data_IF_221520634818
#
_entry.id   IF_221520634818
#
_cell.length_a   1.000
_cell.length_b   1.000
_cell.length_c   1.000
_cell.angle_alpha   90.00
_cell.angle_beta   90.00
_cell.angle_gamma   90.00
#
_symmetry.space_group_name_H-M   'P 1'
#
loop_
_entity.id
_entity.type
_entity.pdbx_description
1 polymer ?
#
# COMPACT_ATOMS: atom_id res chain seq x y z
N UNK A 1 -87.16 0.55 111.58
CA UNK A 1 -86.03 1.43 112.22
C UNK A 1 -84.68 0.91 111.67
N UNK A 2 -84.77 0.05 111.23
CA UNK A 2 -83.33 -0.43 110.46
C UNK A 2 -83.46 -0.06 108.96
N UNK A 3 -83.86 0.79 108.12
CA UNK A 3 -84.03 1.30 106.46
C UNK A 3 -82.88 2.55 106.82
N UNK A 4 -83.74 3.30 108.13
CA UNK A 4 -82.98 4.72 108.13
C UNK A 4 -81.61 5.24 108.53
N UNK A 5 -81.13 4.01 109.23
CA UNK A 5 -79.93 4.08 109.40
C UNK A 5 -78.74 3.43 108.54
N UNK A 6 -79.34 2.62 107.59
CA UNK A 6 -78.69 2.11 106.29
C UNK A 6 -78.85 3.56 105.19
N UNK A 7 -79.28 3.87 104.93
CA UNK A 7 -79.64 5.91 104.30
C UNK A 7 -78.50 6.79 104.27
N UNK A 8 -78.05 6.88 105.85
CA UNK A 8 -77.07 7.49 106.50
C UNK A 8 -75.84 7.37 106.23
N UNK A 9 -75.85 5.86 106.15
CA UNK A 9 -74.35 5.62 106.31
C UNK A 9 -73.50 5.47 105.17
N UNK A 10 -74.70 4.90 103.91
CA UNK A 10 -74.90 4.75 102.67
C UNK A 10 -74.52 6.27 101.87
N UNK A 11 -74.80 7.30 102.79
CA UNK A 11 -74.85 9.05 102.26
C UNK A 11 -73.21 9.75 102.78
N UNK A 12 -73.61 8.89 103.90
CA UNK A 12 -71.60 9.13 104.09
C UNK A 12 -70.84 8.29 103.85
N UNK A 13 -70.57 7.34 103.48
CA UNK A 13 -69.87 6.35 102.15
C UNK A 13 -69.78 7.06 100.84
N UNK A 14 -70.58 7.59 100.71
CA UNK A 14 -70.67 8.39 99.45
C UNK A 14 -70.46 9.02 99.19
N UNK A 15 -70.33 9.98 100.26
CA UNK A 15 -69.76 11.61 100.28
C UNK A 15 -68.26 11.34 100.21
N UNK A 16 -67.88 10.12 101.27
CA UNK A 16 -66.60 9.76 101.08
C UNK A 16 -66.12 9.36 100.42
N UNK A 17 -66.82 8.16 99.52
CA UNK A 17 -66.23 8.15 98.23
C UNK A 17 -66.05 8.98 97.22
N UNK A 18 -66.94 10.12 97.00
CA UNK A 18 -66.63 10.91 95.84
C UNK A 18 -65.66 11.84 96.29
N UNK A 19 -65.66 12.43 97.69
CA UNK A 19 -63.92 12.98 98.15
C UNK A 19 -63.05 12.64 98.02
N UNK A 20 -62.99 11.31 98.13
CA UNK A 20 -61.81 10.45 97.46
C UNK A 20 -61.40 10.11 96.16
N UNK A 21 -62.52 10.35 95.36
CA UNK A 21 -62.23 10.47 93.96
C UNK A 21 -62.33 12.18 93.41
N UNK A 22 -62.45 13.38 93.85
CA UNK A 22 -62.72 14.63 93.71
C UNK A 22 -61.10 15.09 94.36
N UNK A 23 -60.46 14.17 95.12
CA UNK A 23 -59.38 15.10 95.56
C UNK A 23 -58.38 14.86 94.79
N UNK A 24 -58.00 13.33 93.93
CA UNK A 24 -56.62 13.61 92.76
C UNK A 24 -56.86 14.95 91.54
N UNK A 25 -58.38 14.73 90.94
CA UNK A 25 -58.85 15.55 90.18
C UNK A 25 -58.40 17.09 90.48
N UNK A 26 -58.64 17.56 91.48
CA UNK A 26 -58.59 18.80 92.28
C UNK A 26 -56.88 19.18 92.30
N UNK A 27 -56.04 18.02 92.84
CA UNK A 27 -54.30 18.26 92.76
C UNK A 27 -53.63 18.24 91.23
N UNK A 28 -54.49 17.17 90.49
CA UNK A 28 -53.91 17.08 88.78
C UNK A 28 -54.71 18.49 87.92
N UNK A 29 -55.57 19.25 88.57
CA UNK A 29 -55.89 20.40 87.76
C UNK A 29 -55.06 21.85 88.25
N UNK A 30 -54.66 21.89 89.82
CA UNK A 30 -53.59 22.54 90.09
C UNK A 30 -52.34 22.56 89.43
N UNK A 31 -52.07 20.97 89.43
CA UNK A 31 -50.90 20.60 88.76
C UNK A 31 -50.24 21.38 87.30
N UNK A 32 -52.03 20.58 86.08
CA UNK A 32 -51.93 21.52 85.36
C UNK A 32 -52.11 22.70 85.10
N UNK A 33 -51.98 23.61 86.00
CA UNK A 33 -52.61 25.30 86.02
C UNK A 33 -51.00 25.53 86.49
N UNK A 34 -50.15 25.07 87.48
CA UNK A 34 -49.29 25.55 87.47
C UNK A 34 -47.86 25.26 86.44
N UNK A 35 -48.52 24.05 85.78
CA UNK A 35 -47.40 23.53 84.69
C UNK A 35 -47.32 24.95 83.56
N UNK A 36 -48.77 24.80 83.09
CA UNK A 36 -49.05 25.93 82.20
C UNK A 36 -48.55 27.58 82.23
N UNK A 37 -48.68 27.67 83.55
CA UNK A 37 -47.90 29.31 83.45
C UNK A 37 -47.00 29.40 83.90
N UNK A 38 -46.14 28.48 84.15
CA UNK A 38 -44.43 28.02 84.19
C UNK A 38 -44.54 27.69 82.47
N UNK A 39 -45.04 27.40 81.37
CA UNK A 39 -44.48 27.54 80.31
C UNK A 39 -44.58 28.62 79.51
N UNK A 40 -45.85 29.80 79.96
CA UNK A 40 -46.28 30.83 79.73
C UNK A 40 -45.17 31.59 79.90
N UNK A 41 -44.39 31.60 80.99
CA UNK A 41 -43.81 32.70 81.49
C UNK A 41 -42.29 32.07 80.74
N UNK A 42 -41.77 31.08 80.33
CA UNK A 42 -40.44 30.26 79.84
C UNK A 42 -40.33 30.83 78.13
N UNK A 43 -42.01 31.07 77.71
CA UNK A 43 -42.62 31.64 76.89
C UNK A 43 -42.41 32.93 76.11
N UNK A 44 -42.48 33.60 76.96
CA UNK A 44 -42.10 35.03 77.75
C UNK A 44 -40.79 35.57 77.59
N UNK A 45 -40.04 35.30 78.58
CA UNK A 45 -38.92 35.13 78.55
C UNK A 45 -37.50 34.57 77.58
N UNK A 46 -38.43 34.13 76.73
CA UNK A 46 -37.50 33.17 75.47
C UNK A 46 -37.87 34.12 74.28
N UNK A 47 -39.04 34.68 74.35
CA UNK A 47 -39.88 35.60 73.08
C UNK A 47 -39.61 34.67 71.92
N UNK A 48 -40.09 33.56 72.27
CA UNK A 48 -40.34 32.31 71.13
C UNK A 48 -41.61 31.67 71.69
N UNK A 49 -42.50 31.09 71.51
CA UNK A 49 -43.73 30.15 71.41
C UNK A 49 -43.02 28.92 71.32
N UNK A 50 -43.79 27.76 72.32
CA UNK A 50 -42.85 26.25 72.35
C UNK A 50 -43.68 25.83 70.39
N UNK A 51 -44.63 26.11 70.68
CA UNK A 51 -45.17 26.26 68.54
C UNK A 51 -44.75 26.56 67.29
N UNK A 52 -44.47 27.69 68.13
CA UNK A 52 -43.58 28.27 66.83
C UNK A 52 -41.80 27.30 66.56
N UNK A 53 -41.19 27.00 67.36
CA UNK A 53 -40.16 26.45 67.79
C UNK A 53 -40.70 25.07 66.95
N UNK A 54 -41.57 24.08 67.39
CA UNK A 54 -41.99 22.81 66.94
C UNK A 54 -42.09 23.04 65.20
N UNK A 55 -42.87 24.25 65.31
CA UNK A 55 -43.52 24.53 63.50
C UNK A 55 -42.14 24.87 62.47
N UNK A 56 -40.86 25.76 63.66
CA UNK A 56 -39.37 25.61 62.91
C UNK A 56 -38.96 24.49 62.34
N UNK A 57 -38.78 24.06 63.57
CA UNK A 57 -38.42 21.97 63.65
C UNK A 57 -39.08 21.32 62.63
N UNK A 58 -40.00 21.45 62.07
CA UNK A 58 -40.51 21.16 61.36
C UNK A 58 -40.12 21.32 59.90
N UNK A 59 -40.18 22.41 59.49
CA UNK A 59 -39.95 23.03 58.23
C UNK A 59 -37.83 23.06 58.47
N UNK A 60 -37.12 22.73 59.11
CA UNK A 60 -36.08 22.61 58.64
C UNK A 60 -35.83 20.68 58.56
N UNK A 61 -36.29 20.14 58.84
CA UNK A 61 -36.59 18.50 59.05
C UNK A 61 -37.40 18.28 57.44
N UNK A 62 -37.87 19.05 56.92
CA UNK A 62 -38.93 18.78 55.47
C UNK A 62 -37.23 19.72 54.52
N UNK A 63 -36.72 20.57 55.00
CA UNK A 63 -35.57 21.32 54.03
C UNK A 63 -34.77 20.37 54.18
N UNK A 64 -33.91 19.68 55.17
CA UNK A 64 -32.96 18.54 55.41
C UNK A 64 -33.59 17.56 54.50
N UNK A 65 -34.84 16.58 54.64
CA UNK A 65 -35.35 15.70 53.66
C UNK A 65 -35.25 15.94 52.15
N UNK A 66 -35.66 17.54 52.05
CA UNK A 66 -35.33 17.67 50.75
C UNK A 66 -34.02 18.05 50.16
N UNK A 67 -33.08 18.36 50.41
CA UNK A 67 -31.27 18.15 50.29
C UNK A 67 -31.13 17.16 50.35
N UNK A 68 -31.53 16.50 51.49
CA UNK A 68 -30.54 14.45 50.86
C UNK A 68 -31.58 14.15 49.92
N UNK A 69 -32.17 13.94 49.50
CA UNK A 69 -33.14 13.68 48.28
C UNK A 69 -32.70 14.34 47.24
N UNK A 70 -32.29 15.94 47.16
CA UNK A 70 -31.34 15.98 45.95
C UNK A 70 -30.25 15.75 45.91
N UNK A 71 -29.55 15.54 47.12
CA UNK A 71 -27.87 14.48 46.56
C UNK A 71 -28.01 13.35 46.52
N UNK A 72 -29.05 12.59 47.30
CA UNK A 72 -28.90 11.47 46.51
C UNK A 72 -29.83 11.00 44.71
N UNK A 73 -30.07 11.99 44.35
CA UNK A 73 -30.61 12.31 43.17
C UNK A 73 -28.99 12.60 42.43
N UNK A 74 -28.85 13.29 42.70
CA UNK A 74 -27.21 14.01 42.11
C UNK A 74 -25.87 12.63 42.23
N UNK A 75 -25.78 12.22 43.31
CA UNK A 75 -25.13 10.92 43.37
C UNK A 75 -25.74 9.48 42.37
N UNK A 76 -27.11 9.11 42.43
CA UNK A 76 -27.26 8.63 41.33
C UNK A 76 -26.95 8.51 40.06
N UNK A 77 -27.70 10.08 39.79
CA UNK A 77 -27.14 10.69 38.25
C UNK A 77 -25.64 10.55 37.84
N UNK A 78 -24.93 10.58 38.64
CA UNK A 78 -23.34 10.72 38.81
C UNK A 78 -22.99 9.00 38.39
N UNK A 79 -23.10 8.52 39.72
CA UNK A 79 -22.83 6.76 39.38
C UNK A 79 -23.12 6.38 38.05
N UNK A 80 -24.97 6.75 37.34
CA UNK A 80 -24.83 6.05 36.58
C UNK A 80 -24.06 6.65 35.36
N UNK A 81 -23.85 7.58 35.13
CA UNK A 81 -22.84 8.43 34.05
C UNK A 81 -21.56 7.85 34.48
N UNK A 82 -21.12 7.62 35.11
CA UNK A 82 -19.59 6.80 35.40
C UNK A 82 -19.53 5.46 34.96
N UNK A 83 -21.16 4.80 35.31
CA UNK A 83 -20.89 3.40 35.08
C UNK A 83 -21.31 3.62 33.13
N UNK A 84 -22.24 4.57 32.45
CA UNK A 84 -22.16 4.25 31.14
C UNK A 84 -20.42 4.66 30.39
N UNK A 85 -19.93 5.72 30.64
CA UNK A 85 -18.63 5.91 30.53
C UNK A 85 -17.38 4.52 30.76
N UNK A 86 -17.87 3.63 31.45
CA UNK A 86 -17.19 2.52 32.32
C UNK A 86 -16.66 1.84 31.14
N UNK A 87 -18.51 1.34 30.83
CA UNK A 87 -19.15 0.36 29.22
C UNK A 87 -18.15 0.55 28.05
N UNK A 88 -18.25 1.96 28.00
CA UNK A 88 -18.20 2.75 26.22
C UNK A 88 -16.74 2.58 26.48
N UNK A 89 -15.60 2.63 27.26
CA UNK A 89 -14.05 2.84 27.23
C UNK A 89 -13.57 0.83 27.40
N UNK A 90 -14.68 0.15 27.92
CA UNK A 90 -14.60 -1.48 27.82
C UNK A 90 -14.61 -2.13 26.22
N UNK A 91 -15.50 -1.27 25.67
CA UNK A 91 -16.00 -1.68 24.28
C UNK A 91 -14.71 -1.20 23.07
N UNK A 92 -14.57 0.04 23.96
CA UNK A 92 -13.45 0.94 22.72
C UNK A 92 -12.14 0.43 23.21
N UNK A 93 -11.74 0.04 24.25
CA UNK A 93 -10.73 -1.03 24.20
C UNK A 93 -10.66 -2.04 23.65
N UNK A 94 -11.69 -2.98 23.56
CA UNK A 94 -11.76 -4.51 23.11
C UNK A 94 -11.98 -4.31 21.38
N UNK A 95 -12.37 -3.18 20.96
CA UNK A 95 -12.42 -2.38 19.39
C UNK A 95 -10.74 -2.49 18.94
N UNK A 96 -10.22 -1.41 19.77
CA UNK A 96 -8.70 -1.37 19.88
C UNK A 96 -7.78 -3.08 19.58
N UNK A 97 -8.15 -3.42 20.26
CA UNK A 97 -7.14 -4.72 20.29
C UNK A 97 -7.21 -5.57 19.32
N UNK A 98 -8.89 -5.54 18.74
CA UNK A 98 -9.76 -6.10 17.38
C UNK A 98 -9.03 -5.77 16.46
N UNK A 99 -8.57 -4.40 15.99
CA UNK A 99 -7.80 -3.58 15.31
C UNK A 99 -6.42 -3.77 15.16
N UNK A 100 -6.05 -4.05 16.62
CA UNK A 100 -4.03 -4.67 16.74
C UNK A 100 -4.31 -6.32 16.10
N UNK A 101 -5.03 -6.72 16.41
CA UNK A 101 -4.92 -8.31 15.80
C UNK A 101 -5.17 -7.97 14.52
N UNK A 102 -5.91 -7.41 13.57
CA UNK A 102 -6.17 -7.62 12.03
C UNK A 102 -4.80 -6.82 11.56
N UNK A 103 -4.68 -5.83 12.28
CA UNK A 103 -3.18 -5.23 11.61
C UNK A 103 -1.85 -6.39 11.36
N UNK A 104 -1.93 -7.60 12.11
CA UNK A 104 -0.42 -8.09 12.32
C UNK A 104 -0.43 -8.45 11.36
N UNK A 105 -1.28 -9.31 10.05
CA UNK A 105 -1.64 -9.68 8.79
C UNK A 105 -1.09 -9.51 7.63
N UNK A 106 -1.94 -8.35 7.50
CA UNK A 106 -0.95 -7.12 6.52
C UNK A 106 0.20 -6.56 7.28
N UNK A 107 0.84 -6.34 7.93
CA UNK A 107 2.10 -6.32 8.40
C UNK A 107 2.96 -6.92 7.97
N UNK A 108 2.73 -8.23 8.63
CA UNK A 108 3.34 -9.47 8.04
C UNK A 108 3.79 -9.67 6.49
N UNK A 109 2.35 -9.37 6.05
CA UNK A 109 2.61 -9.15 4.67
C UNK A 109 3.05 -8.59 3.73
N UNK A 110 3.24 -7.17 4.29
CA UNK A 110 4.53 -6.18 4.00
C UNK A 110 5.73 -6.70 4.43
N UNK A 111 6.11 -7.16 5.12
CA UNK A 111 7.43 -7.36 5.59
C UNK A 111 7.94 -8.49 4.71
N UNK A 112 7.39 -9.77 3.98
CA UNK A 112 7.33 -10.54 3.03
C UNK A 112 6.96 -9.69 1.79
N UNK A 113 6.43 -9.09 1.73
CA UNK A 113 6.71 -8.10 -0.02
C UNK A 113 7.93 -7.71 -0.03
N UNK A 114 8.40 -6.81 1.12
CA UNK A 114 9.43 -6.00 1.03
C UNK A 114 10.54 -7.27 0.82
N UNK A 115 11.06 -7.60 1.84
CA UNK A 115 11.69 -9.22 1.14
C UNK A 115 11.68 -9.62 0.21
N UNK A 116 11.09 -9.86 -0.68
CA UNK A 116 10.64 -10.51 -2.01
C UNK A 116 11.06 -9.51 -3.06
N UNK A 117 10.77 -8.14 -2.93
CA UNK A 117 11.06 -7.08 -3.98
C UNK A 117 12.74 -6.61 -3.34
N UNK A 118 13.42 -6.66 -2.43
CA UNK A 118 14.88 -6.61 -2.28
C UNK A 118 15.54 -7.65 -3.02
N UNK A 119 15.09 -8.78 -2.85
CA UNK A 119 15.58 -10.34 -3.77
C UNK A 119 15.66 -10.16 -4.88
N UNK A 120 14.58 -9.87 -5.82
CA UNK A 120 14.24 -9.51 -7.06
C UNK A 120 15.14 -8.44 -7.63
N UNK A 121 16.12 -7.15 -6.58
CA UNK A 121 15.47 -5.92 -7.15
C UNK A 121 17.45 -6.46 -7.04
N UNK A 122 18.30 -7.24 -6.21
CA UNK A 122 19.34 -8.09 -6.08
C UNK A 122 19.61 -8.93 -7.60
N UNK A 123 18.56 -9.64 -7.63
CA UNK A 123 18.80 -10.83 -8.96
C UNK A 123 18.70 -9.94 -10.10
N UNK A 124 18.43 -8.79 -10.54
CA UNK A 124 18.17 -7.44 -11.45
C UNK A 124 19.57 -6.80 -11.57
N UNK A 125 19.72 -6.34 -10.38
CA UNK A 125 21.38 -5.87 -10.68
C UNK A 125 22.51 -6.98 -11.11
N UNK A 126 22.10 -8.32 -10.63
CA UNK A 126 23.57 -9.15 -11.08
C UNK A 126 23.05 -9.40 -13.01
N UNK A 127 21.81 -9.52 -12.93
CA UNK A 127 21.72 -9.85 -14.65
C UNK A 127 21.96 -8.66 -15.53
N UNK A 128 22.08 -7.57 -14.89
CA UNK A 128 22.80 -6.34 -15.61
C UNK A 128 23.81 -6.63 -15.39
N UNK A 129 24.62 -6.66 -14.93
CA UNK A 129 26.16 -6.78 -14.38
C UNK A 129 26.60 -7.76 -15.51
N UNK A 130 26.14 -8.97 -15.74
CA UNK A 130 26.07 -9.90 -17.06
C UNK A 130 25.80 -9.45 -18.33
N UNK A 131 25.29 -8.67 -18.50
CA UNK A 131 24.64 -7.84 -19.96
C UNK A 131 25.67 -6.99 -20.18
N UNK A 132 25.60 -5.93 -19.28
CA UNK A 132 27.38 -5.16 -19.50
C UNK A 132 28.38 -5.97 -19.82
N UNK A 133 28.53 -6.73 -19.31
CA UNK A 133 29.66 -7.81 -19.20
C UNK A 133 29.95 -8.59 -20.33
N UNK A 134 28.86 -9.09 -20.89
CA UNK A 134 28.51 -9.61 -21.81
C UNK A 134 28.64 -8.60 -23.36
N UNK A 135 28.15 -7.50 -23.28
CA UNK A 135 28.21 -6.41 -24.15
C UNK A 135 29.82 -5.87 -24.28
N UNK A 136 30.89 -6.11 -23.26
CA UNK A 136 32.26 -5.58 -23.04
C UNK A 136 32.55 -6.72 -23.59
N UNK A 137 32.61 -7.54 -23.77
CA UNK A 137 32.77 -8.88 -23.98
C UNK A 137 33.06 -8.61 -25.78
N UNK A 138 31.81 -8.78 -26.19
CA UNK A 138 31.64 -8.80 -27.87
C UNK A 138 32.16 -7.48 -28.04
N UNK A 139 32.39 -6.28 -27.71
CA UNK A 139 33.25 -5.27 -28.36
C UNK A 139 34.39 -5.29 -28.30
N UNK A 140 35.21 -6.05 -27.08
CA UNK A 140 36.89 -6.41 -27.04
C UNK A 140 36.84 -7.59 -28.14
N UNK A 141 35.79 -8.52 -28.57
CA UNK A 141 36.24 -9.30 -29.67
C UNK A 141 35.93 -8.65 -31.23
N UNK A 142 35.32 -8.06 -31.65
CA UNK A 142 35.23 -7.17 -32.57
C UNK A 142 36.36 -6.42 -32.65
N UNK A 143 36.62 -5.59 -31.92
CA UNK A 143 38.06 -4.82 -32.19
C UNK A 143 39.51 -5.86 -32.89
N UNK A 144 39.33 -6.45 -31.52
CA UNK A 144 40.48 -8.09 -32.14
C UNK A 144 40.39 -8.54 -33.54
N UNK A 145 39.03 -8.92 -34.28
CA UNK A 145 38.73 -9.50 -35.16
C UNK A 145 39.38 -8.43 -36.03
N UNK A 146 38.60 -7.39 -36.06
CA UNK A 146 38.93 -5.85 -36.61
C UNK A 146 40.67 -5.99 -36.94
N UNK A 147 41.11 -5.88 -35.82
CA UNK A 147 42.84 -5.38 -36.51
C UNK A 147 43.44 -6.85 -36.87
N UNK A 148 42.76 -8.53 -36.43
CA UNK A 148 43.32 -9.24 -37.33
C UNK A 148 42.55 -9.05 -38.51
N UNK A 149 41.90 -8.62 -39.46
CA UNK A 149 41.69 -8.23 -40.59
C UNK A 149 42.32 -7.56 -40.90
N UNK A 150 42.79 -6.59 -40.56
CA UNK A 150 44.03 -5.43 -41.03
C UNK A 150 44.64 -5.42 -41.33
N UNK A 151 45.92 -6.49 -39.95
CA UNK A 151 46.77 -7.02 -40.95
C UNK A 151 46.95 -8.11 -41.70
N UNK A 152 46.02 -8.92 -41.71
CA UNK A 152 45.89 -9.73 -42.78
C UNK A 152 45.43 -8.79 -44.34
N UNK A 153 45.02 -8.00 -44.55
CA UNK A 153 44.53 -7.14 -45.68
C UNK A 153 45.92 -6.26 -46.04
N UNK A 154 46.56 -5.82 -44.91
CA UNK A 154 48.22 -5.31 -45.19
C UNK A 154 49.25 -6.46 -45.39
N UNK A 155 49.42 -7.06 -45.38
CA UNK A 155 49.94 -8.23 -45.77
C UNK A 155 49.36 -8.67 -46.96
N UNK A 156 49.04 -9.10 -47.85
CA UNK A 156 47.77 -8.59 -48.97
C UNK A 156 47.99 -7.88 -49.65
N UNK A 157 48.41 -6.85 -48.91
CA UNK A 157 48.36 -5.22 -50.30
C UNK A 157 49.89 -5.35 -50.26
N UNK A 158 50.81 -6.18 -49.29
CA UNK A 158 52.39 -5.57 -49.35
C UNK A 158 53.01 -6.62 -50.25
N UNK A 159 52.01 -8.24 -50.43
CA UNK A 159 52.49 -9.14 -51.47
C UNK A 159 51.94 -8.83 -53.26
N UNK A 160 50.77 -8.21 -53.02
CA UNK A 160 50.55 -7.69 -54.19
C UNK A 160 51.19 -6.80 -54.80
N UNK A 161 51.77 -5.37 -54.08
CA UNK A 161 53.04 -4.44 -54.43
C UNK A 161 54.03 -5.03 -54.74
N UNK A 162 54.39 -6.29 -53.53
CA UNK A 162 55.82 -6.72 -54.16
C UNK A 162 55.55 -7.94 -56.11
N UNK A 163 54.67 -8.16 -56.17
CA UNK A 163 54.22 -8.77 -57.15
C UNK A 163 54.57 -8.20 -58.42
N UNK A 164 53.38 -6.86 -58.25
CA UNK A 164 53.58 -5.49 -59.32
C UNK A 164 54.80 -4.86 -59.55
N UNK A 165 55.65 -4.44 -58.49
CA UNK A 165 57.07 -4.14 -58.47
C UNK A 165 57.75 -5.78 -59.67
N UNK A 166 57.57 -6.84 -59.38
CA UNK A 166 58.51 -7.88 -60.20
C UNK A 166 58.14 -7.74 -61.78
N UNK A 167 56.57 -7.98 -61.62
CA UNK A 167 55.80 -7.83 -63.37
C UNK A 167 56.66 -6.22 -63.96
N UNK A 168 56.67 -5.09 -63.16
CA UNK A 168 57.49 -3.85 -64.28
C UNK A 168 59.12 -3.81 -64.36
N UNK A 169 59.61 -5.04 -63.36
CA UNK A 169 60.51 -5.24 -63.42
C UNK A 169 60.72 -5.90 -64.84
N UNK A 170 60.23 -6.96 -65.03
CA UNK A 170 60.31 -8.23 -66.13
C UNK A 170 59.70 -7.13 -67.18
N UNK A 171 58.67 -6.43 -67.20
CA UNK A 171 58.22 -5.08 -68.62
C UNK A 171 59.00 -4.39 -68.88
N UNK A 172 59.81 -3.98 -67.99
CA UNK A 172 61.12 -3.10 -68.37
C UNK A 172 62.77 -3.86 -68.91
N UNK A 173 62.65 -5.10 -68.58
CA UNK A 173 63.29 -5.75 -69.57
C UNK A 173 63.31 -6.21 -70.75
N UNK A 174 62.04 -6.40 -70.91
CA UNK A 174 61.76 -7.16 -72.47
C UNK A 174 61.70 -6.38 -73.43
N UNK A 175 61.50 -5.01 -73.67
CA UNK A 175 61.67 -3.82 -74.20
C UNK A 175 63.20 -3.66 -75.04
N UNK A 176 64.35 -3.94 -73.75
CA UNK A 176 65.86 -3.74 -73.89
C UNK A 176 66.30 -4.83 -74.32
N UNK A 177 65.76 -6.46 -74.21
CA UNK A 177 66.13 -7.68 -74.77
C UNK A 177 65.68 -7.93 -76.47
N UNK A 178 64.82 -6.91 -76.92
CA UNK A 178 64.31 -6.93 -78.15
C UNK A 178 64.73 -5.81 -78.90
N UNK A 179 65.37 -4.81 -78.24
CA UNK A 179 66.37 -3.86 -79.08
C UNK A 179 67.58 -4.12 -79.76
N UNK A 180 68.24 -5.00 -79.03
CA UNK A 180 69.39 -5.50 -80.00
C UNK A 180 69.25 -6.29 -81.04
N UNK A 181 68.34 -6.68 -81.24
CA UNK A 181 67.92 -7.73 -82.46
C UNK A 181 67.66 -6.89 -83.46
N UNK A 182 66.69 -5.79 -83.17
CA UNK A 182 66.53 -4.69 -83.84
C UNK A 182 67.79 -4.04 -84.57
N UNK A 183 69.12 -3.47 -83.38
CA UNK A 183 70.53 -2.40 -83.66
C UNK A 183 70.89 -4.03 -84.39
N UNK A 184 71.54 -4.95 -84.19
CA UNK A 184 71.81 -5.66 -85.35
C UNK A 184 71.45 -6.02 -86.39
N UNK A 185 69.81 -6.09 -87.20
CA UNK A 185 69.13 -5.62 -88.21
C UNK A 185 69.79 -4.55 -89.11
N UNK A 186 69.42 -3.46 -88.20
CA UNK A 186 70.32 -2.05 -88.67
C UNK A 186 71.40 -2.38 -89.41
N UNK A 187 72.86 -2.67 -88.60
CA UNK A 187 73.82 -3.05 -88.78
C UNK A 187 74.00 -3.77 -89.92
N UNK A 188 73.33 -5.13 -90.27
CA UNK A 188 73.34 -6.02 -91.34
C UNK A 188 72.60 -5.49 -92.33
N UNK A 189 72.08 -4.05 -92.70
CA UNK A 189 71.09 -3.51 -93.54
C UNK A 189 70.18 -4.10 -94.24
N UNK A 190 68.95 -5.17 -93.13
CA UNK A 190 68.56 -5.85 -93.35
C UNK A 190 66.91 -5.26 -93.04
N UNK A 191 66.09 -5.15 -93.98
CA UNK A 191 64.96 -4.23 -93.09
C UNK A 191 64.27 -5.34 -92.80
N UNK A 192 63.40 -4.85 -91.53
CA UNK A 192 62.72 -5.45 -90.79
C UNK A 192 61.10 -6.60 -91.39
N UNK A 193 61.11 -7.29 -91.29
CA UNK A 193 59.47 -7.90 -92.01
C UNK A 193 58.51 -7.42 -91.54
N UNK A 194 57.71 -6.72 -92.33
CA UNK A 194 56.17 -6.23 -91.48
C UNK A 194 55.69 -7.06 -90.82
N UNK A 195 55.79 -8.39 -90.33
CA UNK A 195 55.51 -8.99 -89.30
C UNK A 195 55.97 -9.13 -88.05
N UNK A 196 57.42 -8.69 -88.03
CA UNK A 196 58.49 -8.52 -86.84
C UNK A 196 57.89 -6.99 -86.36
N UNK A 197 57.92 -6.28 -86.86
CA UNK A 197 57.13 -4.64 -86.68
C UNK A 197 55.95 -4.80 -86.16
N UNK A 198 54.97 -5.19 -86.33
CA UNK A 198 54.12 -5.53 -85.91
C UNK A 198 53.88 -6.04 -84.61
N UNK A 199 54.62 -7.51 -84.24
CA UNK A 199 54.85 -8.01 -83.13
C UNK A 199 55.51 -7.07 -82.27
N UNK A 200 56.08 -6.21 -82.52
CA UNK A 200 57.17 -5.01 -81.48
C UNK A 200 56.21 -4.41 -81.08
N UNK A 201 55.06 -3.91 -81.77
CA UNK A 201 53.92 -2.77 -81.38
C UNK A 201 52.74 -3.43 -80.51
N UNK A 202 52.95 -4.90 -80.89
CA UNK A 202 52.00 -5.41 -80.12
C UNK A 202 52.62 -5.86 -78.57
N UNK A 203 53.49 -6.26 -78.55
CA UNK A 203 54.33 -6.34 -77.27
C UNK A 203 54.22 -5.28 -76.37
N UNK A 204 54.63 -3.96 -77.45
CA UNK A 204 54.99 -2.69 -76.30
C UNK A 204 53.31 -2.19 -75.83
N UNK A 205 52.31 -2.64 -76.73
CA UNK A 205 50.73 -2.12 -76.32
C UNK A 205 50.10 -3.32 -75.59
N UNK A 206 50.59 -4.35 -75.44
CA UNK A 206 50.21 -5.40 -74.05
C UNK A 206 50.96 -4.90 -72.71
N UNK A 207 52.19 -4.55 -72.84
CA UNK A 207 53.15 -4.30 -71.54
C UNK A 207 52.32 -2.70 -71.24
N UNK A 208 52.50 -2.18 -72.02
CA UNK A 208 51.16 -0.79 -71.74
C UNK A 208 49.65 -1.39 -71.20
N UNK A 209 48.70 -1.78 -71.26
CA UNK A 209 47.61 -2.70 -71.01
C UNK A 209 48.11 -3.11 -69.78
N UNK A 210 49.13 -3.89 -69.58
CA UNK A 210 49.35 -4.88 -68.02
C UNK A 210 49.93 -3.93 -67.40
N UNK A 211 50.42 -2.52 -67.67
CA UNK A 211 51.00 -1.42 -66.35
C UNK A 211 49.41 -0.62 -66.04
N UNK A 212 48.47 -0.44 -67.21
CA UNK A 212 47.13 0.24 -66.32
C UNK A 212 46.34 -0.72 -65.75
N UNK A 213 46.38 -2.08 -65.54
CA UNK A 213 45.80 -2.64 -64.45
C UNK A 213 46.49 -3.16 -63.35
N UNK A 214 47.95 -2.85 -63.25
CA UNK A 214 48.89 -3.61 -62.30
C UNK A 214 47.99 -2.34 -60.91
N UNK A 215 47.57 -1.39 -61.11
CA UNK A 215 47.46 -0.49 -59.90
C UNK A 215 45.87 -1.13 -59.55
N UNK A 216 45.17 -1.37 -60.12
CA UNK A 216 43.56 -2.09 -59.74
C UNK A 216 43.59 -3.02 -58.91
N UNK A 217 45.06 -4.05 -59.15
CA UNK A 217 45.06 -5.29 -58.33
C UNK A 217 45.22 -4.70 -57.03
N UNK A 218 45.40 -3.72 -56.36
CA UNK A 218 45.59 -3.56 -55.11
C UNK A 218 44.62 -2.59 -54.57
N UNK A 219 43.47 -2.56 -55.37
CA UNK A 219 42.01 -1.76 -54.76
C UNK A 219 40.69 -2.76 -54.30
N UNK A 220 41.41 -3.80 -55.29
CA UNK A 220 40.28 -5.00 -55.38
C UNK A 220 40.03 -5.37 -53.89
N UNK A 221 40.39 -5.23 -52.99
CA UNK A 221 39.83 -5.70 -51.41
C UNK A 221 39.46 -4.71 -50.77
N UNK A 222 39.16 -3.64 -51.40
CA UNK A 222 38.86 -2.51 -50.31
C UNK A 222 37.26 -2.31 -50.94
N UNK A 223 36.68 -3.13 -51.48
CA UNK A 223 35.27 -2.67 -51.85
C UNK A 223 34.66 -4.43 -51.20
N UNK A 224 33.66 -4.10 -50.23
CA UNK A 224 32.70 -5.14 -49.78
C UNK A 224 32.52 -5.80 -51.19
N UNK A 225 32.19 -7.11 -50.77
CA UNK A 225 31.89 -8.29 -52.25
C UNK A 225 30.74 -7.34 -52.98
N UNK A 226 29.67 -6.79 -52.14
CA UNK A 226 28.60 -5.41 -52.60
C UNK A 226 28.22 -5.10 -51.63
N UNK A 227 28.58 -3.39 -51.67
CA UNK A 227 27.93 -2.35 -50.56
C UNK A 227 26.41 -2.65 -50.20
N UNK A 228 25.59 -3.08 -51.56
CA UNK A 228 24.52 -2.83 -51.40
C UNK A 228 23.72 -4.15 -51.40
N UNK A 229 24.50 -5.15 -51.70
CA UNK A 229 23.72 -6.43 -51.40
C UNK A 229 23.89 -6.81 -49.29
N UNK A 230 25.41 -5.89 -49.32
CA UNK A 230 25.55 -5.50 -47.33
C UNK A 230 23.97 -5.19 -46.92
N UNK A 231 23.90 -4.05 -47.57
CA UNK A 231 22.79 -2.86 -47.10
C UNK A 231 21.65 -3.06 -47.08
N UNK A 232 21.42 -4.23 -47.76
CA UNK A 232 20.12 -5.00 -48.10
C UNK A 232 19.70 -6.33 -47.26
N UNK A 233 20.70 -6.72 -46.91
CA UNK A 233 20.96 -7.74 -45.67
C UNK A 233 20.35 -7.30 -44.47
N UNK A 234 21.08 -6.29 -43.81
CA UNK A 234 21.27 -5.42 -43.16
C UNK A 234 19.69 -4.65 -42.86
N UNK A 235 18.83 -4.23 -44.07
CA UNK A 235 17.58 -3.52 -43.58
C UNK A 235 16.82 -4.98 -43.75
N UNK A 236 16.62 -5.75 -44.01
CA UNK A 236 16.01 -7.33 -44.29
C UNK A 236 15.74 -7.68 -42.49
N UNK A 237 17.24 -7.54 -42.33
CA UNK A 237 17.67 -8.23 -40.56
C UNK A 237 16.78 -7.13 -39.52
N UNK A 238 17.09 -5.81 -40.18
CA UNK A 238 16.19 -4.74 -39.11
C UNK A 238 14.53 -4.65 -38.98
N UNK A 239 14.35 -5.12 -40.39
CA UNK A 239 12.79 -5.09 -40.70
C UNK A 239 12.58 -6.19 -40.08
N UNK A 240 12.95 -7.84 -40.23
CA UNK A 240 12.87 -8.86 -38.94
C UNK A 240 12.44 -8.53 -37.67
N UNK A 241 13.83 -7.84 -37.10
CA UNK A 241 13.42 -7.26 -35.69
C UNK A 241 12.55 -6.30 -35.08
N UNK A 242 12.34 -5.53 -36.33
CA UNK A 242 11.11 -4.39 -35.98
C UNK A 242 9.49 -5.37 -35.37
N UNK A 243 9.69 -6.39 -36.66
CA UNK A 243 8.68 -7.05 -36.45
C UNK A 243 8.13 -8.04 -35.26
N UNK A 244 9.22 -8.21 -35.01
CA UNK A 244 9.05 -9.16 -34.03
C UNK A 244 9.20 -8.89 -32.09
N UNK A 245 9.87 -7.40 -32.29
CA UNK A 245 9.71 -6.61 -31.74
C UNK A 245 8.13 -6.29 -31.35
N UNK A 246 7.29 -5.86 -32.26
CA UNK A 246 6.02 -5.38 -32.30
C UNK A 246 5.47 -6.75 -31.90
N UNK A 247 5.71 -7.80 -32.34
CA UNK A 247 4.50 -9.16 -32.07
C UNK A 247 4.72 -9.80 -30.39
N UNK A 248 6.38 -9.03 -29.71
CA UNK A 248 6.40 -9.37 -28.25
C UNK A 248 5.76 -8.09 -27.77
N UNK A 249 5.72 -7.20 -28.26
CA UNK A 249 5.30 -6.32 -27.65
C UNK A 249 3.69 -5.86 -27.81
N UNK A 250 2.55 -6.65 -28.80
CA UNK A 250 1.69 -7.12 -28.73
C UNK A 250 1.16 -8.52 -27.98
N UNK A 251 1.93 -9.03 -27.51
CA UNK A 251 1.72 -9.95 -26.89
C UNK A 251 1.99 -9.81 -25.30
N UNK A 252 2.60 -8.61 -24.64
CA UNK A 252 2.87 -8.31 -23.83
C UNK A 252 1.66 -6.98 -23.51
N UNK A 253 1.30 -6.57 -24.06
CA UNK A 253 -0.20 -5.75 -24.09
C UNK A 253 -1.52 -6.62 -23.77
N UNK A 254 -1.71 -8.10 -24.55
CA UNK A 254 -2.87 -8.44 -24.58
C UNK A 254 -2.65 -9.11 -23.27
N UNK A 255 -1.39 -9.78 -22.75
CA UNK A 255 -0.90 -10.11 -21.30
C UNK A 255 -1.35 -9.09 -20.27
N UNK A 256 -1.12 -8.34 -20.52
CA UNK A 256 -1.56 -7.35 -19.40
C UNK A 256 -2.93 -6.96 -19.57
N UNK A 257 -3.40 -6.93 -20.80
CA UNK A 257 -4.61 -6.55 -20.56
C UNK A 257 -5.93 -7.79 -20.12
N UNK A 258 -5.13 -9.06 -20.12
CA UNK A 258 -5.92 -10.29 -19.42
C UNK A 258 -5.75 -10.51 -18.26
N UNK A 259 -4.55 -9.92 -17.68
CA UNK A 259 -4.23 -9.90 -16.11
C UNK A 259 -5.07 -8.64 -15.76
N UNK A 260 -5.65 -6.95 -16.40
CA UNK A 260 -6.45 -6.24 -15.82
C UNK A 260 -8.28 -6.86 -15.51
N UNK A 261 -8.46 -8.07 -17.14
CA UNK A 261 -9.76 -8.46 -16.53
C UNK A 261 -9.89 -9.32 -15.45
N UNK A 262 -8.84 -10.02 -15.36
CA UNK A 262 -8.55 -11.44 -14.27
C UNK A 262 -8.99 -10.59 -12.77
N UNK A 263 -8.17 -8.99 -12.63
CA UNK A 263 -7.83 -8.31 -11.33
C UNK A 263 -9.43 -7.33 -11.53
N UNK A 264 -10.61 -6.90 -12.15
CA UNK A 264 -11.75 -6.69 -11.90
C UNK A 264 -12.67 -7.98 -11.72
N UNK A 265 -12.16 -9.20 -12.71
CA UNK A 265 -12.84 -9.69 -12.00
C UNK A 265 -13.05 -10.35 -10.41
N UNK A 266 -11.61 -10.37 -9.75
CA UNK A 266 -11.84 -10.79 -8.64
C UNK A 266 -12.52 -9.52 -7.76
N UNK A 267 -11.79 -8.29 -8.06
CA UNK A 267 -12.60 -7.14 -7.31
C UNK A 267 -14.08 -7.47 -7.21
N UNK A 268 -14.64 -7.99 -8.49
CA UNK A 268 -16.19 -7.85 -8.36
C UNK A 268 -16.56 -9.59 -6.94
N UNK A 269 -15.77 -10.09 -7.57
CA UNK A 269 -16.16 -10.97 -6.54
C UNK A 269 -15.67 -10.89 -5.32
N UNK A 270 -14.44 -10.21 -4.87
CA UNK A 270 -14.20 -9.42 -3.37
C UNK A 270 -15.91 -9.23 -3.34
N UNK A 271 -16.24 -7.64 -4.23
CA UNK A 271 -17.40 -7.03 -3.59
C UNK A 271 -18.73 -7.69 -3.30
N UNK A 272 -18.59 -8.77 -3.91
CA UNK A 272 -19.96 -9.48 -3.83
C UNK A 272 -19.84 -10.33 -2.56
N UNK A 273 -18.66 -11.00 -2.26
CA UNK A 273 -18.71 -11.80 -0.59
C UNK A 273 -18.67 -10.50 0.33
N UNK A 274 -18.08 -9.24 0.23
CA UNK A 274 -18.71 -8.28 1.15
C UNK A 274 -20.01 -7.83 1.36
N UNK A 275 -21.25 -7.98 0.13
CA UNK A 275 -22.14 -7.72 -0.20
C UNK A 275 -23.39 -8.84 0.72
N UNK A 276 -22.69 -9.56 0.55
CA UNK A 276 -23.11 -11.21 1.03
C UNK A 276 -23.01 -11.58 2.68
N UNK A 277 -21.87 -10.54 3.02
CA UNK A 277 -21.38 -10.72 4.36
C UNK A 277 -22.46 -9.41 5.04
N UNK A 278 -22.79 -8.56 4.57
CA UNK A 278 -23.22 -6.91 5.02
C UNK A 278 -25.03 -7.79 5.05
N UNK A 279 -25.40 -8.40 3.87
CA UNK A 279 -26.81 -8.82 3.86
C UNK A 279 -27.07 -10.06 4.96
N UNK A 280 -26.06 -10.96 4.97
CA UNK A 280 -25.88 -11.59 6.40
C UNK A 280 -26.12 -10.93 7.85
N UNK A 281 -25.49 -10.21 7.94
CA UNK A 281 -25.68 -9.27 8.99
C UNK A 281 -27.15 -8.32 8.99
N UNK A 282 -27.75 -7.73 8.25
CA UNK A 282 -28.69 -7.00 8.17
C UNK A 282 -30.03 -8.33 7.84
N UNK A 283 -30.18 -9.15 7.57
CA UNK A 283 -31.20 -10.29 7.74
C UNK A 283 -30.95 -10.76 9.68
N UNK A 284 -29.77 -10.59 10.24
CA UNK A 284 -29.99 -11.35 11.66
C UNK A 284 -30.14 -10.05 12.60
N UNK A 285 -30.51 -8.48 11.87
CA UNK A 285 -30.68 -7.76 12.99
C UNK A 285 -32.40 -7.67 12.46
N UNK A 286 -32.57 -8.00 11.25
CA UNK A 286 -34.22 -7.33 11.28
C UNK A 286 -34.93 -9.30 11.72
N UNK A 287 -33.82 -10.14 11.82
CA UNK A 287 -34.84 -11.72 12.69
C UNK A 287 -35.07 -10.92 14.38
N UNK A 288 -33.56 -10.01 14.91
CA UNK A 288 -33.41 -9.61 16.81
C UNK A 288 -34.56 -8.80 16.46
N UNK A 289 -35.14 -8.06 15.59
CA UNK A 289 -35.90 -6.80 15.94
C UNK A 289 -37.41 -7.23 15.41
N UNK A 290 -38.07 -8.64 14.98
CA UNK A 290 -38.41 -9.11 14.95
C UNK A 290 -39.08 -10.18 16.17
N UNK A 291 -38.06 -10.57 17.07
CA UNK A 291 -38.44 -11.28 17.99
C UNK A 291 -38.63 -10.06 19.42
N UNK A 292 -37.86 -9.32 19.37
CA UNK A 292 -38.09 -8.42 20.17
C UNK A 292 -39.96 -7.75 20.18
N UNK A 293 -40.19 -7.81 18.68
CA UNK A 293 -41.43 -7.37 18.65
C UNK A 293 -42.90 -8.35 19.60
N UNK A 294 -42.08 -9.39 19.04
CA UNK A 294 -43.09 -10.62 19.05
C UNK A 294 -42.94 -10.87 20.66
N UNK A 295 -42.23 -10.37 21.66
CA UNK A 295 -42.07 -9.90 22.88
C UNK A 295 -42.70 -9.09 23.53
N UNK A 296 -42.54 -8.06 22.79
CA UNK A 296 -43.55 -7.15 23.40
C UNK A 296 -44.93 -7.34 23.18
N UNK A 297 -45.20 -7.92 22.15
CA UNK A 297 -46.86 -8.05 21.87
C UNK A 297 -47.05 -9.18 22.90
N UNK A 298 -45.66 -9.86 22.87
CA UNK A 298 -46.75 -11.27 23.96
C UNK A 298 -46.73 -10.31 25.67
N UNK A 299 -46.07 -9.48 25.76
CA UNK A 299 -46.13 -8.83 27.21
C UNK A 299 -46.94 -7.86 27.20
N UNK A 300 -47.58 -7.25 26.10
CA UNK A 300 -49.03 -6.75 25.85
C UNK A 300 -50.21 -7.30 26.29
N UNK A 301 -50.40 -8.68 25.97
CA UNK A 301 -51.28 -9.74 26.02
C UNK A 301 -51.40 -10.52 27.33
N UNK A 302 -50.26 -10.65 28.01
CA UNK A 302 -50.18 -11.48 28.75
C UNK A 302 -50.61 -10.65 30.31
N UNK A 303 -50.35 -9.16 30.37
CA UNK A 303 -50.83 -8.00 31.55
C UNK A 303 -52.19 -7.43 31.04
#
# INVERSE_FOLDING_TARGET
MEEEGMKRVNAIESNREEARERQPSVFCERAKHEAEKMTKELERRGGTTLEELERTLEAKKRESSALQAGRESRIWVYEHTVEKIRRRKQTEESASERLRQAMQQPEQGLSLRQSAIETREQQLEMVQLDGTRGREAVMRERHSIEAVRRTFREERCRQRRQWIHRIKEMNAKFPEQVRPLAEERKKKREQAKANEDVAERALVADIKTIEEYLPKLISLEDIPVNPEETDIIRRQFDEVFKQEEQTYLASAEEEQARKERLGRGLEVYRQRMLDDHVAKKNEKLHDAEATEHLSTVLDQVLN
#
